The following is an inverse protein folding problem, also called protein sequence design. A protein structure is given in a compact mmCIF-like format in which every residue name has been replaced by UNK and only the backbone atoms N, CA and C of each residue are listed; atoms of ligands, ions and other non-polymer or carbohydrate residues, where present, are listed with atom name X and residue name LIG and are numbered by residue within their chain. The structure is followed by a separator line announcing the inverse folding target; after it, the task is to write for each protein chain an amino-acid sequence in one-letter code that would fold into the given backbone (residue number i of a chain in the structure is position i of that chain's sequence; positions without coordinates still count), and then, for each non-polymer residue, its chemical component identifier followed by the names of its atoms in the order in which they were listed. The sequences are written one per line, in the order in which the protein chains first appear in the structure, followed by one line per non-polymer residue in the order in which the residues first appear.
data_IF_197926276711
#
_entry.id   IF_197926276711
#
_cell.length_a   1.000
_cell.length_b   1.000
_cell.length_c   1.000
_cell.angle_alpha   90.00
_cell.angle_beta   90.00
_cell.angle_gamma   90.00
#
_symmetry.space_group_name_H-M   'P 1'
#
loop_
_entity.id
_entity.type
_entity.pdbx_description
1 polymer ?
#
# COMPACT_ATOMS: atom_id res chain seq x y z
N UNK A 1 -20.82 78.18 21.89
CA UNK A 1 -20.23 76.81 20.69
C UNK A 1 -19.24 75.93 21.50
N UNK A 2 -20.64 74.91 21.37
CA UNK A 2 -19.79 73.31 22.34
C UNK A 2 -19.37 73.02 20.96
N UNK A 3 -17.91 72.43 20.78
CA UNK A 3 -17.53 71.49 20.12
C UNK A 3 -17.78 69.91 20.45
N UNK A 4 -18.79 68.88 19.81
CA UNK A 4 -18.96 67.88 20.09
C UNK A 4 -17.75 66.73 19.62
N UNK A 5 -17.30 66.32 20.40
CA UNK A 5 -16.51 65.33 20.32
C UNK A 5 -16.85 63.84 19.84
N UNK A 6 -16.72 63.67 18.39
CA UNK A 6 -17.19 62.36 18.20
C UNK A 6 -16.23 61.78 18.68
N UNK A 7 -16.91 60.28 19.59
CA UNK A 7 -15.47 58.98 20.04
C UNK A 7 -15.98 58.46 18.94
N UNK A 8 -15.33 58.06 17.97
CA UNK A 8 -15.25 56.52 17.02
C UNK A 8 -14.85 55.19 17.87
N UNK A 9 -16.24 54.62 17.37
CA UNK A 9 -16.66 53.29 18.07
C UNK A 9 -14.93 52.21 17.75
N UNK A 10 -14.77 51.92 19.63
CA UNK A 10 -13.59 50.76 19.40
C UNK A 10 -14.07 49.70 18.55
N UNK A 11 -13.09 49.51 17.38
CA UNK A 11 -13.19 48.34 16.76
C UNK A 11 -12.97 47.39 17.57
N UNK A 12 -13.59 46.17 18.20
CA UNK A 12 -13.89 44.98 18.27
C UNK A 12 -12.54 43.86 17.61
N UNK A 13 -11.51 44.27 18.11
CA UNK A 13 -10.74 43.34 17.23
C UNK A 13 -11.33 41.97 17.87
N UNK A 14 -11.81 40.87 16.69
CA UNK A 14 -11.82 39.76 17.12
C UNK A 14 -10.71 38.59 17.12
N UNK A 15 -10.22 38.95 18.27
CA UNK A 15 -8.82 37.99 18.82
C UNK A 15 -9.54 36.81 18.25
N UNK A 16 -9.08 36.26 16.85
CA UNK A 16 -9.13 35.14 16.63
C UNK A 16 -8.08 33.97 17.43
N UNK A 17 -8.69 33.12 18.04
CA UNK A 17 -8.19 32.14 19.25
C UNK A 17 -6.66 31.72 18.24
N UNK A 18 -5.79 31.40 19.21
CA UNK A 18 -4.37 31.23 18.73
C UNK A 18 -4.58 30.02 17.78
N UNK A 19 -4.20 29.90 16.55
CA UNK A 19 -3.48 29.03 15.59
C UNK A 19 -3.43 27.97 16.74
N UNK A 20 -3.82 26.55 16.81
CA UNK A 20 -3.82 25.37 17.20
C UNK A 20 -1.38 25.19 16.77
N UNK A 21 -0.95 24.99 17.95
CA UNK A 21 0.26 24.87 16.99
C UNK A 21 0.15 22.90 17.06
N UNK A 22 0.69 23.07 15.72
CA UNK A 22 0.74 21.73 15.45
C UNK A 22 2.27 21.31 15.16
N UNK A 23 2.69 21.39 16.57
CA UNK A 23 3.69 20.63 16.81
C UNK A 23 4.78 19.31 16.51
N UNK A 24 3.52 18.77 16.14
CA UNK A 24 4.16 17.28 15.36
C UNK A 24 4.14 17.66 13.32
N UNK A 25 5.72 16.99 13.39
CA UNK A 25 6.40 16.85 12.32
C UNK A 25 5.39 16.30 11.45
N UNK A 26 4.48 15.21 11.76
CA UNK A 26 3.78 14.54 11.15
C UNK A 26 2.52 15.01 10.70
N UNK A 27 1.60 14.73 9.19
CA UNK A 27 0.71 14.92 9.15
C UNK A 27 -0.57 14.09 9.39
N UNK A 28 -1.51 14.80 9.72
CA UNK A 28 -2.32 13.84 10.07
C UNK A 28 -3.09 12.85 8.88
N UNK A 29 -3.00 13.02 7.83
CA UNK A 29 -3.06 11.87 6.72
C UNK A 29 -1.77 10.84 6.60
N UNK A 30 -1.02 11.30 6.88
CA UNK A 30 0.63 10.43 7.13
C UNK A 30 0.19 9.46 8.34
N UNK A 31 -0.16 9.87 9.93
CA UNK A 31 -0.57 9.29 11.03
C UNK A 31 -1.57 8.47 10.42
N UNK A 32 -2.72 8.70 10.01
CA UNK A 32 -3.82 8.03 9.76
C UNK A 32 -3.70 6.78 8.81
N UNK A 33 -2.97 6.76 7.71
CA UNK A 33 -2.16 5.64 6.70
C UNK A 33 -1.08 4.02 8.18
N UNK A 34 -1.03 5.24 8.80
CA UNK A 34 0.21 4.22 9.45
C UNK A 34 -0.81 3.17 10.56
N UNK A 35 -1.48 3.46 11.19
CA UNK A 35 -2.43 3.76 12.08
C UNK A 35 -3.24 2.53 10.90
N UNK A 36 -3.71 2.84 9.93
CA UNK A 36 -4.70 1.84 9.03
C UNK A 36 -3.58 0.65 8.53
N UNK A 37 -2.16 1.17 8.57
CA UNK A 37 -1.48 -0.42 8.00
C UNK A 37 -1.04 -1.39 9.47
N UNK A 38 -1.09 -0.32 10.64
CA UNK A 38 -0.89 -1.26 11.80
C UNK A 38 -2.32 -2.67 12.05
N UNK A 39 -3.49 -1.57 11.58
CA UNK A 39 -4.79 -2.60 11.67
C UNK A 39 -4.70 -3.92 10.92
N UNK A 40 -4.33 -3.25 9.34
CA UNK A 40 -3.31 -4.47 8.49
C UNK A 40 -2.94 -5.46 8.62
N UNK A 41 -1.92 -4.75 9.23
CA UNK A 41 -0.79 -5.74 9.86
C UNK A 41 -0.90 -6.80 11.53
N UNK A 42 -2.25 -6.39 11.93
CA UNK A 42 -2.69 -7.54 12.74
C UNK A 42 -3.52 -8.38 12.06
N UNK A 43 -4.12 -7.72 10.96
CA UNK A 43 -5.60 -8.65 9.95
C UNK A 43 -4.12 -9.63 9.38
N UNK A 44 -3.25 -9.66 8.84
CA UNK A 44 -2.43 -10.73 8.08
C UNK A 44 -1.63 -11.56 9.25
N UNK A 45 -1.43 -11.14 10.49
CA UNK A 45 -0.70 -12.02 11.36
C UNK A 45 -1.73 -12.70 12.23
N UNK A 46 -2.88 -12.49 11.70
CA UNK A 46 -4.45 -13.52 12.16
C UNK A 46 -4.18 -14.77 11.50
N UNK A 47 -4.08 -14.48 10.15
CA UNK A 47 -3.93 -15.69 8.83
C UNK A 47 -2.28 -16.35 8.82
N UNK A 48 -1.18 -15.88 9.26
CA UNK A 48 0.09 -16.35 9.58
C UNK A 48 -0.34 -16.77 10.66
N UNK A 49 -0.93 -16.66 12.12
CA UNK A 49 -0.95 -17.47 13.36
C UNK A 49 -1.90 -18.70 12.68
N UNK A 50 -3.10 -18.56 12.50
CA UNK A 50 -3.76 -19.75 11.28
C UNK A 50 -2.96 -20.68 10.40
N UNK A 51 -2.11 -19.93 9.40
CA UNK A 51 -0.95 -21.43 8.87
C UNK A 51 -0.17 -21.50 9.56
N UNK A 52 0.35 -21.34 10.49
CA UNK A 52 1.27 -22.04 11.66
C UNK A 52 0.68 -23.18 12.13
N UNK A 53 -0.37 -22.75 12.95
CA UNK A 53 -1.35 -23.60 13.70
C UNK A 53 -1.63 -24.72 13.00
N UNK A 54 -2.33 -24.39 11.86
CA UNK A 54 -2.58 -26.13 11.17
C UNK A 54 -1.34 -26.58 9.75
N UNK A 55 -0.39 -25.96 10.06
CA UNK A 55 0.91 -26.84 9.69
C UNK A 55 1.11 -27.33 10.67
N UNK A 56 1.69 -27.30 12.25
CA UNK A 56 1.85 -27.78 13.89
C UNK A 56 1.21 -28.58 14.13
N UNK A 57 -0.31 -28.49 13.64
CA UNK A 57 -1.44 -29.28 14.32
C UNK A 57 -1.57 -30.96 13.29
N UNK A 58 -1.67 -30.30 12.12
CA UNK A 58 -1.23 -31.46 11.10
C UNK A 58 -0.06 -32.61 10.92
N UNK A 59 0.91 -32.19 11.66
CA UNK A 59 1.88 -32.86 11.56
C UNK A 59 2.60 -33.49 10.12
N UNK A 60 2.14 -33.14 8.98
CA UNK A 60 2.46 -33.38 8.12
C UNK A 60 3.32 -32.60 7.02
N UNK A 61 4.27 -33.11 6.47
CA UNK A 61 4.93 -31.91 5.23
C UNK A 61 4.26 -31.34 4.18
N UNK A 62 4.85 -29.98 4.59
CA UNK A 62 4.24 -29.02 3.94
C UNK A 62 4.88 -28.21 2.83
N UNK A 63 4.54 -28.37 1.01
CA UNK A 63 3.26 -28.51 1.21
C UNK A 63 2.64 -30.28 1.32
N UNK A 64 1.41 -30.35 1.17
CA UNK A 64 1.07 -31.93 1.37
C UNK A 64 1.42 -32.58 -0.45
N UNK A 65 1.88 -33.82 -0.35
CA UNK A 65 1.50 -34.35 -1.63
C UNK A 65 0.52 -34.89 -2.11
N UNK A 66 -0.03 -34.37 -3.46
CA UNK A 66 1.23 -34.51 -4.45
C UNK A 66 1.11 -32.93 -5.02
N UNK A 67 0.87 -31.74 -4.11
CA UNK A 67 0.52 -30.23 -4.80
C UNK A 67 2.18 -29.77 -4.90
N UNK A 68 2.91 -29.43 -6.01
CA UNK A 68 3.54 -28.38 -6.35
C UNK A 68 3.94 -27.20 -5.93
N UNK A 69 4.18 -26.14 -5.16
CA UNK A 69 4.07 -24.59 -5.53
C UNK A 69 5.39 -24.07 -6.77
N UNK A 70 4.69 -23.47 -7.65
CA UNK A 70 5.83 -22.67 -8.66
C UNK A 70 6.53 -21.70 -7.91
N UNK A 71 7.58 -21.96 -7.23
CA UNK A 71 8.61 -21.26 -6.72
C UNK A 71 9.20 -20.15 -7.18
N UNK A 72 9.33 -20.97 -8.67
CA UNK A 72 10.50 -19.90 -9.49
C UNK A 72 9.97 -18.90 -9.88
N UNK A 73 8.07 -19.03 -10.39
CA UNK A 73 7.47 -18.15 -10.56
C UNK A 73 7.22 -16.97 -9.60
N UNK A 74 6.95 -17.78 -8.37
CA UNK A 74 6.27 -16.60 -7.44
C UNK A 74 7.98 -15.58 -6.62
N UNK A 75 9.36 -16.56 -7.23
CA UNK A 75 10.69 -15.57 -7.04
C UNK A 75 10.72 -14.16 -8.03
N UNK A 76 10.32 -14.48 -9.20
CA UNK A 76 10.19 -13.34 -10.53
C UNK A 76 9.28 -12.75 -10.22
N UNK A 77 8.23 -13.07 -9.85
CA UNK A 77 6.93 -11.75 -8.71
C UNK A 77 7.17 -11.28 -8.21
N UNK A 78 8.08 -11.65 -6.88
CA UNK A 78 9.02 -11.05 -5.82
C UNK A 78 9.73 -9.98 -6.19
N UNK A 79 10.56 -9.96 -7.35
CA UNK A 79 11.90 -9.75 -8.09
C UNK A 79 10.68 -8.02 -8.44
N UNK A 80 9.47 -8.35 -9.29
CA UNK A 80 9.18 -7.65 -10.00
C UNK A 80 8.18 -6.75 -8.91
N UNK A 81 8.08 -6.99 -7.88
CA UNK A 81 7.33 -6.03 -7.10
C UNK A 81 8.36 -5.38 -6.19
N UNK A 82 9.31 -5.85 -5.57
CA UNK A 82 10.80 -4.97 -5.10
C UNK A 82 10.79 -4.68 -5.85
N UNK A 83 11.29 -4.15 -7.29
CA UNK A 83 11.38 -3.27 -8.34
C UNK A 83 10.42 -2.44 -7.93
N UNK A 84 9.32 -2.46 -8.09
CA UNK A 84 8.28 -1.59 -8.16
C UNK A 84 8.00 -0.41 -6.47
N UNK A 85 8.54 -1.09 -5.76
CA UNK A 85 8.94 -0.54 -4.45
C UNK A 85 10.55 0.85 -4.99
N UNK A 86 11.16 0.72 -5.57
CA UNK A 86 12.18 1.74 -5.84
C UNK A 86 11.14 2.25 -6.86
N UNK A 87 10.52 2.07 -7.78
CA UNK A 87 10.23 2.90 -8.86
C UNK A 87 9.00 3.82 -8.65
N UNK A 88 8.17 3.45 -7.51
CA UNK A 88 7.39 4.62 -6.96
C UNK A 88 8.26 5.68 -5.66
N UNK A 89 9.48 5.25 -5.44
CA UNK A 89 9.84 5.99 -4.35
C UNK A 89 10.53 6.70 -5.64
N UNK A 90 10.85 6.62 -6.43
CA UNK A 90 11.45 7.64 -7.61
C UNK A 90 10.42 8.60 -8.47
N UNK A 91 9.56 8.23 -8.55
CA UNK A 91 8.32 8.84 -8.73
C UNK A 91 8.31 9.93 -7.63
N UNK A 92 8.25 9.80 -6.22
CA UNK A 92 8.21 10.65 -5.19
C UNK A 92 9.00 11.78 -5.25
N UNK A 93 10.45 11.14 -5.39
CA UNK A 93 11.60 11.92 -5.28
C UNK A 93 11.58 13.08 -6.43
N UNK A 94 11.18 12.48 -7.65
CA UNK A 94 10.89 13.09 -8.91
C UNK A 94 9.99 14.47 -8.58
N UNK A 95 8.68 14.02 -7.93
CA UNK A 95 8.02 15.21 -7.71
C UNK A 95 8.62 16.55 -6.45
N UNK A 96 9.37 15.97 -5.71
CA UNK A 96 9.88 16.69 -4.44
C UNK A 96 11.00 17.46 -5.31
N UNK A 97 11.53 17.43 -6.14
CA UNK A 97 12.59 17.87 -7.53
C UNK A 97 11.50 18.78 -7.91
N UNK A 98 10.61 18.90 -8.59
CA UNK A 98 9.81 19.46 -9.96
C UNK A 98 9.55 19.11 -11.09
N UNK A 99 10.25 17.73 -11.10
CA UNK A 99 10.66 16.58 -12.48
C UNK A 99 9.18 15.74 -12.28
N UNK A 100 7.91 16.66 -13.37
CA UNK A 100 6.87 16.25 -13.66
C UNK A 100 6.71 14.59 -14.15
N UNK A 101 7.74 14.99 -15.22
CA UNK A 101 7.98 13.53 -16.01
C UNK A 101 8.88 12.36 -15.27
N UNK A 102 9.34 12.26 -14.43
CA UNK A 102 9.85 11.11 -13.36
C UNK A 102 8.84 10.85 -12.65
N UNK A 103 7.82 11.92 -12.18
CA UNK A 103 6.74 11.78 -11.52
C UNK A 103 5.78 10.35 -11.96
N UNK A 104 5.10 10.45 -13.68
CA UNK A 104 4.46 10.21 -14.77
C UNK A 104 4.94 8.96 -14.83
N UNK A 105 6.26 8.97 -15.26
CA UNK A 105 6.84 7.70 -15.71
C UNK A 105 6.94 6.59 -14.46
N UNK A 106 7.51 7.06 -13.14
CA UNK A 106 7.50 6.55 -12.39
C UNK A 106 5.98 5.51 -11.68
N UNK A 107 5.13 6.49 -11.38
CA UNK A 107 3.66 5.53 -11.57
C UNK A 107 3.27 5.17 -12.28
N UNK A 108 3.51 5.23 -13.79
CA UNK A 108 2.88 4.23 -14.86
C UNK A 108 4.04 3.06 -14.65
N UNK A 109 5.61 2.99 -14.41
CA UNK A 109 5.74 1.86 -14.64
C UNK A 109 5.60 1.29 -13.43
N UNK A 110 5.58 1.56 -11.94
CA UNK A 110 4.78 0.97 -11.05
C UNK A 110 3.26 0.56 -11.01
N UNK A 111 2.41 1.32 -11.96
CA UNK A 111 1.14 0.84 -11.96
C UNK A 111 1.35 -0.52 -12.89
N UNK A 112 1.99 -0.87 -13.56
CA UNK A 112 2.38 -1.57 -14.76
C UNK A 112 3.00 -2.99 -14.31
N UNK A 113 4.01 -2.64 -14.03
CA UNK A 113 4.63 -3.72 -12.64
C UNK A 113 3.31 -4.62 -11.17
N UNK A 114 2.71 -3.81 -10.87
CA UNK A 114 2.12 -4.33 -9.92
C UNK A 114 0.63 -5.09 -10.60
N UNK A 115 0.20 -4.57 -11.91
CA UNK A 115 -0.68 -5.33 -12.66
C UNK A 115 -0.32 -6.60 -13.40
N UNK A 116 1.13 -6.27 -13.98
CA UNK A 116 1.44 -7.74 -14.25
C UNK A 116 1.47 -9.19 -13.16
N UNK A 117 2.08 -8.45 -12.01
CA UNK A 117 1.97 -9.47 -10.71
C UNK A 117 0.91 -10.10 -10.61
N UNK A 118 -0.48 -9.12 -10.19
CA UNK A 118 -1.93 -9.31 -10.65
C UNK A 118 -2.20 -10.12 -11.43
N UNK A 119 -1.85 -10.27 -12.21
CA UNK A 119 -2.56 -11.42 -14.04
C UNK A 119 -1.60 -12.16 -13.99
N UNK A 120 -0.29 -12.56 -13.35
CA UNK A 120 0.48 -13.69 -13.35
C UNK A 120 0.34 -13.93 -11.91
N UNK A 121 -0.61 -13.70 -10.98
CA UNK A 121 -0.88 -14.43 -9.72
C UNK A 121 -2.25 -15.05 -10.22
N UNK A 122 -3.43 -14.50 -10.76
CA UNK A 122 -4.23 -15.02 -11.50
C UNK A 122 -4.49 -16.03 -12.55
N UNK A 123 -3.36 -15.88 -13.47
CA UNK A 123 -2.54 -17.64 -14.37
C UNK A 123 -2.78 -18.38 -13.05
N UNK A 124 -1.41 -18.08 -12.14
CA UNK A 124 -1.05 -18.75 -11.69
C UNK A 124 -2.15 -20.22 -10.57
N UNK A 125 -3.14 -18.80 -10.26
CA UNK A 125 -4.28 -19.76 -9.57
C UNK A 125 -5.19 -20.58 -10.23
N UNK A 126 -5.09 -20.22 -11.72
CA UNK A 126 -5.97 -21.40 -12.76
C UNK A 126 -5.11 -22.61 -13.27
N UNK A 127 -3.47 -22.35 -12.90
CA UNK A 127 -2.71 -23.26 -12.96
C UNK A 127 -2.27 -24.35 -12.01
N UNK A 128 -2.56 -24.25 -10.80
CA UNK A 128 -1.88 -24.75 -9.36
C UNK A 128 -2.68 -26.37 -9.04
N UNK A 129 -3.57 -26.14 -9.48
CA UNK A 129 -4.32 -27.91 -10.17
C UNK A 129 -4.87 -28.46 -8.36
N UNK A 130 -5.47 -27.37 -7.66
CA UNK A 130 -6.24 -27.88 -6.70
C UNK A 130 -6.99 -26.89 -6.13
N UNK A 131 -8.28 -26.91 -5.08
CA UNK A 131 -8.77 -25.90 -5.08
C UNK A 131 -9.01 -25.51 -3.17
N UNK A 132 -9.56 -24.63 -2.84
CA UNK A 132 -10.03 -24.49 -1.40
C UNK A 132 -10.60 -25.32 -0.62
N UNK A 133 -11.39 -26.11 -1.13
CA UNK A 133 -11.83 -27.29 -0.45
C UNK A 133 -11.27 -28.42 -0.49
N UNK A 134 -10.08 -28.99 -1.15
CA UNK A 134 -9.15 -30.13 -1.27
C UNK A 134 -8.22 -30.57 -0.06
N UNK A 135 -7.98 -29.73 0.86
CA UNK A 135 -7.91 -29.52 1.99
C UNK A 135 -7.32 -28.13 3.37
N UNK A 136 -6.59 -28.96 4.32
CA UNK A 136 -6.11 -27.73 5.21
C UNK A 136 -5.31 -26.83 4.40
N UNK A 137 -4.21 -27.05 3.87
CA UNK A 137 -3.15 -26.42 3.45
C UNK A 137 -3.50 -25.83 1.70
N UNK A 138 -4.63 -25.89 1.05
CA UNK A 138 -5.24 -25.44 -0.19
C UNK A 138 -5.96 -24.38 0.19
N UNK A 139 -6.76 -24.25 1.46
CA UNK A 139 -7.47 -23.41 1.91
C UNK A 139 -7.12 -22.21 2.65
N UNK A 140 -5.79 -22.04 3.52
CA UNK A 140 -4.91 -21.34 3.86
C UNK A 140 -3.94 -21.05 3.16
N UNK A 141 -3.48 -21.79 1.98
CA UNK A 141 -2.99 -21.02 0.82
C UNK A 141 -3.44 -19.90 -0.06
N UNK A 142 -4.43 -20.22 -0.37
CA UNK A 142 -5.30 -19.12 -1.15
C UNK A 142 -5.71 -18.21 -0.39
N UNK A 143 -6.49 -18.60 1.26
CA UNK A 143 -6.74 -16.70 1.97
C UNK A 143 -5.53 -16.62 2.22
N UNK A 144 -3.72 -16.77 2.23
CA UNK A 144 -2.85 -15.93 2.76
C UNK A 144 -2.76 -14.79 1.11
N UNK A 145 -2.58 -15.75 0.02
CA UNK A 145 -2.33 -15.20 -1.06
C UNK A 145 -2.88 -14.59 -1.96
N UNK A 146 -4.69 -14.80 -1.34
CA UNK A 146 -5.76 -13.98 -2.23
C UNK A 146 -5.82 -12.52 -1.24
N UNK A 147 -6.10 -12.92 0.00
CA UNK A 147 -5.97 -11.72 0.73
C UNK A 147 -4.58 -10.75 0.38
N UNK A 148 -3.64 -10.98 0.25
CA UNK A 148 -2.93 -10.53 -0.65
C UNK A 148 -2.95 -9.49 -1.71
N UNK A 149 -3.41 -10.31 -2.93
CA UNK A 149 -4.04 -10.17 -4.15
C UNK A 149 -4.97 -9.20 -3.64
N UNK A 150 -5.99 -8.88 -3.01
CA UNK A 150 -7.03 -7.99 -2.49
C UNK A 150 -6.07 -6.22 -2.33
N UNK A 151 -5.30 -6.30 -1.33
CA UNK A 151 -3.95 -5.73 -1.17
C UNK A 151 -3.61 -5.07 -2.32
N UNK A 152 -2.99 -6.01 -3.20
CA UNK A 152 -2.53 -5.50 -4.18
C UNK A 152 -3.63 -4.66 -5.57
N UNK A 153 -4.14 -5.32 -5.24
CA UNK A 153 -5.39 -4.81 -6.35
C UNK A 153 -6.49 -3.03 -5.78
N UNK A 154 -6.33 -3.51 -4.44
CA UNK A 154 -6.38 -2.29 -3.64
C UNK A 154 -5.27 -0.64 -4.19
N UNK A 155 -4.65 -1.16 -3.96
CA UNK A 155 -2.88 -0.53 -4.41
C UNK A 155 -2.87 0.05 -5.71
N UNK A 156 -3.09 -1.16 -6.39
CA UNK A 156 -3.07 -0.59 -7.83
C UNK A 156 -4.29 0.36 -7.93
N UNK A 157 -5.37 0.29 -7.45
CA UNK A 157 -6.58 1.22 -7.67
C UNK A 157 -6.25 2.74 -7.21
N UNK A 158 -5.62 2.59 -6.54
CA UNK A 158 -4.84 3.95 -6.03
C UNK A 158 -3.61 4.55 -7.05
N UNK A 159 -2.88 3.43 -7.23
CA UNK A 159 -1.94 3.91 -8.41
C UNK A 159 -2.55 4.73 -9.58
N UNK A 160 -3.69 3.75 -9.91
CA UNK A 160 -4.39 3.89 -11.09
C UNK A 160 -4.37 5.64 -11.02
N UNK A 161 -5.22 5.61 -9.93
CA UNK A 161 -6.36 7.43 -9.57
C UNK A 161 -5.13 8.29 -9.62
N UNK A 162 -3.75 7.76 -8.60
CA UNK A 162 -2.42 8.86 -8.47
C UNK A 162 -1.92 9.34 -9.99
N UNK A 163 -2.07 8.06 -11.05
CA UNK A 163 -0.81 8.08 -12.22
C UNK A 163 -2.28 9.20 -13.13
N UNK A 164 -3.51 8.85 -13.28
CA UNK A 164 -4.46 9.79 -13.85
C UNK A 164 -4.18 11.30 -13.60
N UNK A 165 -4.03 11.21 -12.04
CA UNK A 165 -3.96 13.21 -11.57
C UNK A 165 -2.73 13.15 -12.10
N UNK A 166 -1.35 12.80 -12.02
CA UNK A 166 -0.14 13.27 -12.24
C UNK A 166 -0.45 13.75 -13.68
N UNK A 167 -0.74 12.79 -14.65
CA UNK A 167 -1.30 13.24 -16.17
C UNK A 167 -1.87 14.79 -16.48
N UNK A 168 -3.34 14.64 -15.32
CA UNK A 168 -3.85 16.11 -15.08
C UNK A 168 -2.79 16.72 -14.74
N UNK A 169 -1.71 17.04 -14.06
CA UNK A 169 -0.82 18.09 -13.47
C UNK A 169 -1.62 18.08 -12.32
N UNK A 170 -2.30 17.80 -11.50
CA UNK A 170 -2.85 17.96 -10.10
C UNK A 170 -1.23 17.86 -9.03
N UNK A 171 -0.19 17.49 -9.27
CA UNK A 171 0.95 17.54 -8.46
C UNK A 171 1.10 18.14 -8.54
N UNK A 172 1.82 19.15 -7.71
CA UNK A 172 3.37 20.19 -7.59
C UNK A 172 4.52 19.61 -6.18
N UNK A 173 5.87 20.05 -6.44
CA UNK A 173 6.43 20.18 -4.93
C UNK A 173 5.66 20.08 -4.22
N UNK A 174 5.08 21.61 -3.65
CA UNK A 174 4.34 21.53 -2.67
C UNK A 174 2.77 20.97 -1.86
N UNK A 175 1.89 20.44 -3.63
CA UNK A 175 0.64 19.81 -3.36
C UNK A 175 1.48 18.05 -3.84
N UNK A 176 2.41 17.36 -3.15
CA UNK A 176 2.51 15.60 -3.87
C UNK A 176 2.14 14.92 -2.36
N UNK A 177 1.35 15.52 -1.78
CA UNK A 177 0.89 14.61 0.17
C UNK A 177 0.21 13.23 -0.70
N UNK A 178 -0.80 13.03 -1.69
CA UNK A 178 -1.17 12.10 -2.00
C UNK A 178 -0.23 10.95 -3.13
N UNK A 179 0.73 11.16 -3.24
CA UNK A 179 1.90 10.60 -3.44
C UNK A 179 2.77 9.57 -2.46
N UNK A 180 2.54 10.56 -1.59
CA UNK A 180 3.15 10.15 0.17
C UNK A 180 2.82 8.70 0.81
N UNK A 181 1.33 9.40 0.77
CA UNK A 181 0.17 8.44 1.11
C UNK A 181 0.18 7.22 0.38
N UNK A 182 -0.24 7.21 -1.05
CA UNK A 182 -0.23 5.92 -1.72
C UNK A 182 0.95 5.34 -1.93
N UNK A 183 2.60 5.90 -1.95
CA UNK A 183 3.47 5.16 -1.74
C UNK A 183 3.85 4.38 -0.62
N UNK A 184 3.59 5.24 0.49
CA UNK A 184 3.48 4.14 2.04
C UNK A 184 2.50 2.79 1.89
N UNK A 185 1.32 2.95 1.37
CA UNK A 185 0.55 2.02 1.34
C UNK A 185 1.00 1.04 0.30
N UNK A 186 1.89 1.46 -0.93
CA UNK A 186 2.23 0.15 -1.85
C UNK A 186 3.35 -0.52 -1.09
N UNK A 187 4.48 0.11 -0.54
CA UNK A 187 5.88 -0.04 0.04
C UNK A 187 5.00 -1.34 1.42
N UNK A 188 3.89 -0.74 2.00
CA UNK A 188 3.21 -1.87 3.38
C UNK A 188 2.94 -3.07 1.82
N UNK A 189 2.44 -2.74 0.92
CA UNK A 189 1.75 -4.64 0.31
C UNK A 189 3.22 -4.95 -0.25
N UNK A 190 3.99 -4.40 -0.42
CA UNK A 190 5.52 -5.21 -1.03
C UNK A 190 5.89 -5.80 -0.25
N UNK A 191 5.89 -5.41 1.51
CA UNK A 191 6.76 -5.81 2.00
C UNK A 191 5.71 -7.31 2.83
N UNK A 192 4.77 -7.16 2.88
CA UNK A 192 3.91 -8.16 2.99
C UNK A 192 3.68 -9.31 2.11
N UNK A 193 3.83 -8.96 1.21
CA UNK A 193 4.22 -10.51 0.02
C UNK A 193 5.89 -11.31 0.10
N UNK A 194 6.61 -10.55 0.61
CA UNK A 194 8.02 -10.83 1.07
C UNK A 194 7.95 -12.03 2.33
N UNK A 195 7.09 -11.54 3.07
CA UNK A 195 6.74 -12.05 4.29
C UNK A 195 6.00 -13.27 4.17
N UNK A 196 4.85 -13.07 2.73
CA UNK A 196 3.68 -14.14 2.52
C UNK A 196 4.80 -15.03 1.55
N UNK A 197 5.58 -14.84 0.64
CA UNK A 197 6.45 -15.56 -0.16
C UNK A 197 7.41 -16.50 0.66
N UNK A 198 7.92 -15.98 1.89
CA UNK A 198 8.76 -16.72 2.63
C UNK A 198 8.28 -17.42 3.27
N UNK A 199 6.83 -17.65 3.87
CA UNK A 199 6.02 -18.59 4.81
C UNK A 199 5.66 -19.34 3.69
N UNK A 200 4.97 -19.42 3.20
CA UNK A 200 4.36 -20.39 1.98
C UNK A 200 4.83 -20.92 0.91
N UNK A 201 5.89 -19.91 0.55
CA UNK A 201 6.51 -21.06 -0.27
C UNK A 201 7.95 -21.44 -0.19
N UNK A 202 8.58 -21.04 0.86
CA UNK A 202 10.37 -20.98 0.98
C UNK A 202 10.05 -22.02 2.63
N UNK A 203 9.19 -21.63 3.57
CA UNK A 203 9.53 -22.66 4.84
C UNK A 203 8.56 -23.64 4.20
#
# INVERSE_FOLDING_TARGET
MAAYSHAEPAEHQHEHPPEPHYSSRVSPSVLGMFLFIASEIMLFGAFFTAYFFVRVVNGVQWPTPPYHLPVFVAFLNTCILVTSSFTVHWALQSIKRGNVFGLRAGLLLTFLMGLTFLITQAIEYARIGFNTSDGAFPTIFFCLTGLHGAHVFVGLTILLFMTIRAFRGHFSPEHHHGVEIGGIYWHFVDVMWIVVYMTVYIL
#
